data_IF_141759322603
#
_entry.id   IF_141759322603
#
_cell.length_a   1.000
_cell.length_b   1.000
_cell.length_c   1.000
_cell.angle_alpha   90.00
_cell.angle_beta   90.00
_cell.angle_gamma   90.00
#
_symmetry.space_group_name_H-M   'P 1'
#
loop_
_entity.id
_entity.type
_entity.pdbx_description
1 polymer ?
#
# COMPACT_ATOMS: atom_id res chain seq x y z
N UNK A 1 22.52 40.91 -39.47
CA UNK A 1 20.94 40.52 -38.90
C UNK A 1 20.47 39.69 -38.37
N UNK A 2 21.18 38.80 -37.08
CA UNK A 2 20.75 37.14 -36.95
C UNK A 2 21.64 36.82 -35.66
N UNK A 3 21.99 37.89 -34.93
CA UNK A 3 22.12 37.43 -33.54
C UNK A 3 20.66 37.31 -32.36
N UNK A 4 20.05 38.35 -32.58
CA UNK A 4 19.04 38.95 -31.62
C UNK A 4 17.80 38.28 -31.91
N UNK A 5 17.43 37.11 -32.85
CA UNK A 5 16.23 36.15 -32.96
C UNK A 5 17.08 34.62 -32.38
N UNK A 6 18.48 34.59 -32.01
CA UNK A 6 18.66 33.26 -31.28
C UNK A 6 18.64 33.12 -29.50
N UNK A 7 18.59 34.35 -29.02
CA UNK A 7 18.43 34.65 -27.69
C UNK A 7 17.02 34.63 -26.57
N UNK A 8 16.07 35.24 -28.08
CA UNK A 8 14.59 35.09 -27.67
C UNK A 8 14.07 33.86 -27.65
N UNK A 9 14.29 32.95 -28.37
CA UNK A 9 14.34 31.31 -28.31
C UNK A 9 14.34 30.59 -27.16
N UNK A 10 16.20 30.75 -27.24
CA UNK A 10 16.31 30.03 -25.90
C UNK A 10 16.24 30.79 -24.50
N UNK A 11 15.41 31.99 -24.53
CA UNK A 11 14.91 32.09 -23.02
C UNK A 11 13.34 31.90 -23.29
N UNK A 12 12.73 31.28 -23.98
CA UNK A 12 11.43 30.80 -24.36
C UNK A 12 10.89 29.55 -24.58
N UNK A 13 12.39 28.68 -24.51
CA UNK A 13 12.24 27.07 -24.48
C UNK A 13 12.36 26.86 -22.84
N UNK A 14 13.72 27.75 -22.04
CA UNK A 14 13.58 27.46 -20.67
C UNK A 14 12.38 27.71 -19.92
N UNK A 15 11.63 28.91 -20.43
CA UNK A 15 10.44 28.92 -19.75
C UNK A 15 9.56 27.77 -19.93
N UNK A 16 8.97 27.13 -21.28
CA UNK A 16 8.34 26.40 -21.25
C UNK A 16 8.30 24.94 -20.08
N UNK A 17 9.19 24.73 -19.32
CA UNK A 17 9.49 23.59 -18.24
C UNK A 17 8.93 24.69 -17.04
N UNK A 18 7.74 25.54 -17.00
CA UNK A 18 7.52 26.47 -15.56
C UNK A 18 6.33 25.19 -15.26
N UNK A 19 7.03 24.68 -14.17
CA UNK A 19 6.00 23.83 -13.45
C UNK A 19 4.89 22.93 -13.89
N UNK A 20 5.52 21.84 -14.55
CA UNK A 20 4.15 21.19 -14.54
C UNK A 20 3.14 20.69 -13.79
N UNK A 21 1.72 21.61 -13.79
CA UNK A 21 0.75 21.88 -13.38
C UNK A 21 0.14 20.67 -12.68
N UNK A 22 0.23 20.85 -11.07
CA UNK A 22 -0.45 19.54 -10.51
C UNK A 22 -1.39 18.61 -11.35
N UNK A 23 -2.14 18.64 -12.41
CA UNK A 23 -3.04 18.26 -12.85
C UNK A 23 -2.12 17.27 -14.47
N UNK A 24 -1.29 18.18 -14.81
CA UNK A 24 0.01 17.21 -15.54
C UNK A 24 0.84 16.32 -14.78
N UNK A 25 1.24 16.81 -13.88
CA UNK A 25 1.94 15.44 -12.91
C UNK A 25 1.28 14.43 -12.67
N UNK A 26 -0.41 14.50 -12.21
CA UNK A 26 -1.03 13.64 -11.71
C UNK A 26 -1.59 12.65 -13.62
N UNK A 27 -1.58 13.31 -14.60
CA UNK A 27 -1.84 12.85 -15.47
C UNK A 27 -0.46 11.72 -15.89
N UNK A 28 0.28 12.12 -16.13
CA UNK A 28 1.88 11.63 -16.38
C UNK A 28 2.12 10.31 -15.19
N UNK A 29 1.88 10.38 -13.78
CA UNK A 29 1.48 9.02 -13.27
C UNK A 29 0.69 8.27 -13.63
N UNK A 30 -0.81 8.30 -13.80
CA UNK A 30 -1.81 7.80 -13.83
C UNK A 30 -1.54 6.91 -15.32
N UNK A 31 -1.02 7.93 -16.12
CA UNK A 31 -0.82 6.62 -17.59
C UNK A 31 0.29 5.88 -17.71
N UNK A 32 1.09 6.14 -16.77
CA UNK A 32 2.49 5.16 -16.63
C UNK A 32 2.01 4.24 -16.00
N UNK A 33 1.05 4.35 -14.94
CA UNK A 33 0.56 3.17 -13.85
C UNK A 33 -0.28 1.97 -14.82
N UNK A 34 -1.37 2.98 -15.52
CA UNK A 34 -2.35 2.36 -16.72
C UNK A 34 -1.70 1.45 -18.03
N UNK A 35 -0.49 2.01 -18.18
CA UNK A 35 0.07 1.03 -19.26
C UNK A 35 1.04 -0.03 -18.07
N UNK A 36 1.66 -0.09 -17.27
CA UNK A 36 2.27 -0.71 -16.55
C UNK A 36 0.99 -1.73 -16.17
N UNK A 37 0.04 -1.33 -15.94
CA UNK A 37 -1.18 -2.58 -15.39
C UNK A 37 -1.91 -3.12 -16.32
N UNK A 38 -1.79 -2.39 -17.43
CA UNK A 38 -2.38 -3.22 -19.17
C UNK A 38 -1.20 -4.49 -18.94
N UNK A 39 0.39 -4.16 -19.02
CA UNK A 39 1.53 -5.48 -18.94
C UNK A 39 0.61 -6.08 -18.11
N UNK A 40 0.67 -6.34 -17.18
CA UNK A 40 0.28 -7.27 -16.44
C UNK A 40 -0.88 -7.73 -16.97
N UNK A 41 -2.08 -7.34 -17.04
CA UNK A 41 -3.05 -8.09 -17.52
C UNK A 41 -3.09 -8.62 -18.53
N UNK A 42 -2.20 -8.39 -19.46
CA UNK A 42 -2.55 -8.75 -21.22
C UNK A 42 -1.15 -9.83 -21.46
N UNK A 43 0.02 -9.44 -20.03
CA UNK A 43 0.93 -10.48 -20.44
C UNK A 43 0.96 -11.85 -19.38
N UNK A 44 -0.29 -12.71 -20.08
CA UNK A 44 -0.73 -13.65 -18.96
C UNK A 44 0.09 -14.79 -19.07
N UNK A 45 0.89 -14.94 -19.51
CA UNK A 45 1.66 -16.02 -20.71
C UNK A 45 2.88 -16.19 -19.75
N UNK A 46 3.32 -15.83 -18.18
CA UNK A 46 5.11 -16.40 -17.94
C UNK A 46 6.11 -15.80 -18.80
N UNK A 47 5.65 -14.79 -19.43
CA UNK A 47 6.70 -14.36 -20.39
C UNK A 47 7.55 -12.77 -20.05
N UNK A 48 6.71 -12.34 -19.32
CA UNK A 48 7.82 -10.77 -18.82
C UNK A 48 9.15 -11.00 -18.19
N UNK A 49 10.07 -10.66 -18.86
CA UNK A 49 11.23 -10.41 -18.27
C UNK A 49 11.52 -10.37 -16.69
N UNK A 50 12.43 -10.47 -15.87
CA UNK A 50 12.25 -10.23 -14.51
C UNK A 50 12.46 -8.89 -14.39
N UNK A 51 13.39 -7.94 -15.11
CA UNK A 51 14.03 -6.79 -15.30
C UNK A 51 12.97 -5.85 -15.70
N UNK A 52 11.81 -6.38 -16.41
CA UNK A 52 10.46 -5.50 -16.52
C UNK A 52 9.44 -5.73 -15.66
N UNK A 53 9.48 -7.19 -14.97
CA UNK A 53 8.91 -7.39 -13.55
C UNK A 53 8.92 -6.44 -12.58
N UNK A 54 10.20 -5.99 -12.07
CA UNK A 54 10.96 -5.29 -11.38
C UNK A 54 10.51 -3.74 -11.81
N UNK A 55 10.15 -3.25 -12.55
CA UNK A 55 9.71 -1.99 -13.26
C UNK A 55 8.49 -1.14 -13.36
N UNK A 56 7.88 -2.33 -13.94
CA UNK A 56 6.65 -2.25 -13.57
C UNK A 56 6.04 -2.92 -11.45
N UNK A 57 7.05 -3.43 -10.89
CA UNK A 57 6.92 -3.36 -9.46
C UNK A 57 7.25 -2.00 -9.04
N UNK A 58 8.17 -1.32 -9.31
CA UNK A 58 8.68 -0.34 -9.03
C UNK A 58 7.41 0.94 -9.26
N UNK A 59 7.33 1.24 -9.94
CA UNK A 59 6.09 1.79 -10.96
C UNK A 59 4.94 1.57 -10.07
N UNK A 60 4.50 0.89 -9.39
CA UNK A 60 3.24 0.32 -8.58
C UNK A 60 3.32 1.17 -7.48
N UNK A 61 4.78 0.61 -6.77
CA UNK A 61 5.18 1.33 -5.33
C UNK A 61 5.01 2.78 -5.48
N UNK A 62 5.64 2.95 -6.87
CA UNK A 62 5.53 4.91 -6.85
C UNK A 62 4.54 5.57 -6.96
N UNK A 63 3.35 4.66 -7.39
CA UNK A 63 2.26 5.16 -7.60
C UNK A 63 1.12 5.10 -6.05
N UNK A 64 1.64 4.25 -5.47
CA UNK A 64 1.43 3.66 -4.14
C UNK A 64 1.57 5.18 -2.93
N UNK A 65 3.10 5.51 -3.46
CA UNK A 65 3.69 6.39 -2.47
C UNK A 65 2.78 7.72 -2.77
N UNK A 66 2.67 8.00 -4.10
CA UNK A 66 1.87 9.19 -4.56
C UNK A 66 0.54 9.54 -4.08
N UNK A 67 0.26 8.46 -3.95
CA UNK A 67 -1.46 8.32 -3.24
C UNK A 67 -1.06 8.61 -1.81
N UNK A 68 -0.25 8.26 -0.93
CA UNK A 68 0.09 9.06 0.33
C UNK A 68 0.16 10.44 0.49
N UNK A 69 0.70 10.74 -0.25
CA UNK A 69 0.79 11.91 -0.71
C UNK A 69 -0.12 13.25 -1.22
N UNK A 70 -1.60 12.54 -1.18
CA UNK A 70 -2.57 13.33 -1.99
C UNK A 70 -2.73 13.73 -3.93
N UNK A 71 -1.49 13.09 -4.55
CA UNK A 71 -1.33 13.25 -5.47
C UNK A 71 -2.34 12.57 -6.41
N UNK A 72 -2.53 11.11 -6.00
CA UNK A 72 -3.24 10.53 -6.95
C UNK A 72 -4.51 10.33 -5.88
N UNK A 73 -6.18 10.37 -7.05
CA UNK A 73 -7.31 10.17 -6.02
C UNK A 73 -7.65 9.23 -5.79
N UNK A 74 -8.39 8.96 -4.75
CA UNK A 74 -8.97 8.02 -4.67
C UNK A 74 -9.62 7.01 -5.34
N UNK A 75 -10.57 7.75 -5.99
CA UNK A 75 -11.35 6.97 -7.03
C UNK A 75 -10.13 6.29 -7.97
N UNK A 76 -9.15 7.16 -8.75
CA UNK A 76 -8.03 6.01 -9.47
C UNK A 76 -7.57 4.97 -8.84
N UNK A 77 -6.83 5.41 -7.01
CA UNK A 77 -6.16 3.96 -6.72
C UNK A 77 -7.40 3.12 -6.47
N UNK A 78 -8.65 2.96 -6.26
CA UNK A 78 -9.25 1.80 -6.13
C UNK A 78 -9.62 1.17 -7.59
N UNK A 79 -9.40 1.83 -8.80
CA UNK A 79 -9.70 1.45 -9.64
C UNK A 79 -8.49 0.21 -9.94
N UNK A 80 -7.47 1.08 -9.38
CA UNK A 80 -5.83 0.20 -10.26
C UNK A 80 -5.83 -1.29 -8.47
N UNK A 81 -6.54 -0.83 -7.64
CA UNK A 81 -6.38 -1.92 -7.16
C UNK A 81 -7.38 -2.99 -7.67
N UNK A 82 -8.55 -2.66 -8.32
CA UNK A 82 -9.42 -3.85 -8.73
C UNK A 82 -9.48 -4.42 -10.17
N UNK A 83 -8.05 -3.86 -10.62
CA UNK A 83 -7.78 -4.19 -11.92
C UNK A 83 -6.68 -5.66 -11.64
N UNK A 84 -6.33 -5.09 -10.68
CA UNK A 84 -5.04 -6.13 -9.98
C UNK A 84 -5.47 -7.23 -9.10
N UNK A 85 -6.81 -7.15 -8.74
CA UNK A 85 -7.52 -8.38 -7.60
C UNK A 85 -7.65 -9.09 -8.53
N UNK A 86 -7.70 -10.28 -8.66
CA UNK A 86 -7.82 -11.16 -9.70
C UNK A 86 -9.17 -12.10 -9.41
N UNK A 87 -9.69 -12.80 -10.59
CA UNK A 87 -11.28 -13.46 -9.70
C UNK A 87 -11.02 -14.81 -10.22
N UNK A 88 -11.75 -15.49 -9.47
CA UNK A 88 -11.91 -16.97 -9.15
C UNK A 88 -11.44 -17.94 -10.09
N UNK A 89 -11.91 -17.52 -11.11
CA UNK A 89 -11.74 -18.17 -12.52
C UNK A 89 -10.49 -17.86 -13.40
N UNK A 90 -9.22 -17.22 -12.91
CA UNK A 90 -7.79 -17.11 -13.50
C UNK A 90 -6.74 -18.69 -13.36
N UNK A 91 -6.33 -18.47 -13.94
CA UNK A 91 -5.18 -19.86 -14.09
C UNK A 91 -4.21 -19.34 -13.32
N UNK A 92 -3.58 -20.13 -12.22
CA UNK A 92 -2.56 -20.44 -11.25
C UNK A 92 -1.25 -19.72 -11.63
N UNK A 93 -0.72 -19.93 -12.67
CA UNK A 93 0.18 -19.45 -13.60
C UNK A 93 0.06 -17.90 -13.71
N UNK A 94 -0.73 -17.39 -13.95
CA UNK A 94 -1.05 -15.92 -13.90
C UNK A 94 -1.53 -14.69 -13.00
N UNK A 95 -1.61 -16.03 -12.27
CA UNK A 95 -1.96 -14.91 -10.88
C UNK A 95 -0.89 -14.78 -10.00
N UNK A 96 0.39 -15.14 -10.00
CA UNK A 96 1.48 -15.31 -9.29
C UNK A 96 2.10 -13.74 -9.38
N UNK A 97 2.67 -13.50 -10.10
CA UNK A 97 3.31 -12.33 -10.36
C UNK A 97 2.42 -11.11 -9.97
N UNK A 98 0.88 -11.24 -10.83
CA UNK A 98 0.03 -9.93 -10.49
C UNK A 98 -0.40 -10.08 -8.98
N UNK A 99 -0.82 -11.18 -8.17
CA UNK A 99 -1.01 -10.81 -7.16
C UNK A 99 0.02 -10.61 -6.07
N UNK A 100 1.31 -10.74 -6.41
CA UNK A 100 2.92 -10.48 -5.60
C UNK A 100 2.26 -8.45 -5.77
N UNK A 101 2.13 -8.38 -7.23
CA UNK A 101 1.80 -7.03 -7.24
C UNK A 101 0.94 -6.03 -6.75
N UNK A 102 -0.48 -6.79 -5.95
CA UNK A 102 -1.45 -6.40 -5.47
C UNK A 102 -1.11 -6.60 -4.03
N UNK A 103 -1.06 -7.85 -3.80
CA UNK A 103 -0.76 -7.41 -2.13
C UNK A 103 0.46 -6.70 -1.78
N UNK A 104 1.50 -6.35 -2.35
CA UNK A 104 2.36 -4.84 -2.33
C UNK A 104 2.06 -3.91 -2.30
N UNK A 105 0.67 -3.44 -3.26
CA UNK A 105 -0.14 -2.38 -3.26
C UNK A 105 -0.78 -1.88 -2.59
N UNK A 106 -1.39 -3.35 -1.58
CA UNK A 106 -2.29 -2.92 -0.31
C UNK A 106 -1.72 -2.56 0.83
N UNK A 107 -0.09 -3.20 0.93
CA UNK A 107 0.76 -3.30 1.77
C UNK A 107 1.35 -1.93 1.91
N UNK A 108 1.12 -1.19 1.06
CA UNK A 108 1.75 0.58 1.33
C UNK A 108 0.58 0.96 1.28
N UNK A 109 -0.30 1.17 0.31
CA UNK A 109 -1.87 1.85 0.55
C UNK A 109 -2.96 2.19 1.87
N UNK A 110 -2.87 0.55 2.35
CA UNK A 110 -4.02 0.08 3.01
C UNK A 110 -4.78 0.82 4.16
N UNK A 111 -3.75 1.10 4.91
CA UNK A 111 -3.48 2.04 5.97
C UNK A 111 -4.88 3.38 5.59
N UNK A 112 -3.88 4.37 4.44
CA UNK A 112 -4.73 5.11 4.17
C UNK A 112 -5.87 5.02 3.17
N UNK A 113 -5.72 3.61 2.54
CA UNK A 113 -7.39 3.61 2.13
C UNK A 113 -8.44 3.28 2.98
N UNK A 114 -8.32 2.17 3.97
CA UNK A 114 -9.04 1.90 5.24
C UNK A 114 -9.66 3.25 5.82
N UNK A 115 -8.51 4.36 6.19
CA UNK A 115 -8.75 5.62 6.28
C UNK A 115 -10.40 6.30 5.56
N UNK A 116 -9.61 6.60 4.06
CA UNK A 116 -10.47 7.37 3.33
C UNK A 116 -11.98 6.70 3.24
N UNK A 117 -11.93 5.46 2.74
CA UNK A 117 -13.26 4.82 2.40
C UNK A 117 -12.54 3.13 3.08
N UNK A 118 -13.51 2.78 4.32
CA UNK A 118 -13.47 1.10 4.95
C UNK A 118 -14.39 0.58 4.45
N UNK A 119 -15.39 1.32 3.71
CA UNK A 119 -16.22 -0.06 3.06
C UNK A 119 -15.75 -0.89 1.70
N UNK A 120 -15.08 0.16 1.08
CA UNK A 120 -14.11 -0.25 0.03
C UNK A 120 -13.09 -1.53 0.18
N UNK A 121 -12.22 -1.25 1.55
CA UNK A 121 -11.65 -1.96 2.22
C UNK A 121 -12.00 -3.12 2.25
N UNK A 122 -13.26 -3.16 3.21
CA UNK A 122 -13.60 -4.53 3.68
C UNK A 122 -14.17 -5.49 2.27
N UNK A 123 -14.97 -4.39 1.26
CA UNK A 123 -15.11 -5.03 -0.36
C UNK A 123 -14.01 -6.16 -0.72
N UNK A 124 -12.65 -5.37 -0.60
CA UNK A 124 -11.66 -5.82 -1.11
C UNK A 124 -11.32 -7.39 -0.34
N UNK A 125 -11.13 -6.95 0.95
CA UNK A 125 -10.73 -8.27 1.96
C UNK A 125 -11.71 -9.46 2.26
N UNK A 126 -13.19 -9.06 1.74
CA UNK A 126 -13.97 -9.92 1.31
C UNK A 126 -14.15 -10.85 0.36
N UNK A 127 -13.25 -10.16 -0.82
CA UNK A 127 -13.06 -10.82 -2.11
C UNK A 127 -11.73 -11.94 -1.70
N UNK A 128 -10.52 -11.17 -0.85
CA UNK A 128 -9.39 -12.22 -0.33
C UNK A 128 -9.98 -13.43 0.33
N UNK A 129 -10.53 -12.96 0.96
CA UNK A 129 -11.54 -14.49 1.73
C UNK A 129 -12.00 -15.79 0.85
N UNK A 130 -12.56 -14.73 0.18
CA UNK A 130 -13.27 -16.27 -1.06
C UNK A 130 -11.81 -16.40 -1.81
N UNK A 131 -11.10 -15.80 -2.15
CA UNK A 131 -10.19 -16.14 -3.02
C UNK A 131 -8.78 -17.46 -2.09
N UNK A 132 -8.56 -16.93 -0.84
CA UNK A 132 -8.08 -18.11 0.42
C UNK A 132 -9.16 -19.49 0.62
N UNK A 133 -10.51 -19.19 0.81
CA UNK A 133 -11.43 -20.25 0.72
C UNK A 133 -11.18 -21.45 -0.58
N UNK A 134 -10.79 -21.02 -1.62
CA UNK A 134 -10.96 -21.53 -3.13
C UNK A 134 -9.46 -22.12 -2.86
N UNK A 135 -8.83 -22.79 -1.64
CA UNK A 135 -7.55 -22.93 -1.65
C UNK A 135 -6.91 -23.76 -2.94
N UNK A 136 -7.79 -25.16 -3.32
CA UNK A 136 -7.15 -25.66 -4.33
C UNK A 136 -7.00 -25.14 -5.64
N UNK A 137 -7.55 -23.69 -5.60
CA UNK A 137 -7.08 -23.06 -7.25
C UNK A 137 -5.55 -22.09 -7.03
N UNK A 138 -5.28 -22.10 -5.29
CA UNK A 138 -4.14 -21.26 -5.39
C UNK A 138 -3.00 -22.06 -4.84
N UNK A 139 -2.12 -21.71 -5.44
CA UNK A 139 -0.74 -22.35 -4.60
C UNK A 139 -0.26 -22.10 -3.07
N UNK A 140 0.39 -22.65 -2.28
CA UNK A 140 0.41 -22.73 -1.16
C UNK A 140 1.32 -21.22 -0.92
N UNK A 141 2.30 -20.77 -1.88
CA UNK A 141 2.55 -19.60 -1.75
C UNK A 141 1.78 -18.47 -1.62
N UNK A 142 0.90 -18.14 -3.04
CA UNK A 142 -0.21 -17.28 -2.78
C UNK A 142 -1.00 -17.07 -1.93
N UNK A 143 -1.34 -18.91 -0.96
CA UNK A 143 -2.36 -18.43 0.11
C UNK A 143 -1.58 -17.64 1.40
N UNK A 144 -0.32 -18.03 1.58
CA UNK A 144 0.53 -17.16 2.54
C UNK A 144 0.03 -15.78 2.25
N UNK A 145 0.98 -15.54 1.06
CA UNK A 145 0.74 -14.17 0.60
C UNK A 145 -0.14 -13.77 1.03
N UNK A 146 -1.48 -13.92 0.68
CA UNK A 146 -2.85 -13.20 1.10
C UNK A 146 -3.46 -13.43 2.45
N UNK A 147 -3.20 -14.31 3.39
CA UNK A 147 -2.88 -14.46 4.75
C UNK A 147 -1.66 -13.12 5.77
N UNK A 148 -0.85 -12.96 4.57
CA UNK A 148 0.07 -12.23 5.13
C UNK A 148 -0.52 -10.85 5.37
N UNK A 149 -1.52 -10.06 4.22
CA UNK A 149 -2.06 -9.28 3.85
C UNK A 149 -3.43 -9.19 5.00
N UNK A 150 -3.95 -9.88 5.49
CA UNK A 150 -4.92 -9.82 6.14
C UNK A 150 -4.46 -10.18 7.63
N UNK A 151 -3.44 -10.69 8.11
CA UNK A 151 -2.88 -10.34 9.33
C UNK A 151 -2.42 -8.88 9.44
N UNK A 152 -1.66 -8.24 8.18
CA UNK A 152 -1.50 -7.20 8.42
C UNK A 152 -2.28 -5.69 8.88
N UNK A 153 -3.82 -6.01 8.57
CA UNK A 153 -4.45 -5.27 8.57
C UNK A 153 -5.04 -5.23 10.11
N UNK A 154 -5.58 -6.79 10.61
CA UNK A 154 -5.75 -7.67 11.83
C UNK A 154 -4.90 -6.47 12.74
N UNK A 155 -3.53 -7.05 12.30
CA UNK A 155 -2.47 -5.88 13.23
C UNK A 155 -2.57 -4.43 12.87
N UNK A 156 -3.91 -3.93 13.00
CA UNK A 156 -3.82 -2.21 12.29
C UNK A 156 -2.52 -1.70 11.47
N UNK A 157 -2.91 -2.03 10.55
CA UNK A 157 -1.56 -2.00 9.44
C UNK A 157 -0.31 -2.00 9.96
N UNK A 158 -0.05 -2.28 10.95
CA UNK A 158 1.50 -2.35 11.76
C UNK A 158 2.30 -3.58 11.73
N UNK A 159 3.39 -3.55 10.78
CA UNK A 159 4.53 -4.60 10.55
C UNK A 159 4.46 -5.56 11.62
N UNK A 160 4.83 -6.82 11.43
CA UNK A 160 5.30 -7.19 12.32
C UNK A 160 7.04 -7.42 12.99
N UNK A 161 7.38 -6.88 12.16
CA UNK A 161 8.74 -6.62 12.06
C UNK A 161 9.55 -5.43 12.30
N UNK A 162 8.74 -4.39 13.04
CA UNK A 162 8.67 -3.54 13.91
C UNK A 162 8.89 -3.79 15.59
N UNK A 163 7.87 -4.93 15.82
CA UNK A 163 8.42 -5.50 17.36
C UNK A 163 9.46 -6.06 17.29
N UNK A 164 10.31 -6.49 16.50
CA UNK A 164 11.52 -7.20 16.22
C UNK A 164 12.86 -6.28 16.09
N UNK A 165 12.58 -5.53 16.23
CA UNK A 165 13.95 -4.54 16.04
C UNK A 165 14.12 -4.18 17.06
N UNK A 166 15.58 -3.99 17.63
CA UNK A 166 16.42 -3.93 18.97
C UNK A 166 15.73 -2.93 19.63
N UNK A 167 14.96 -2.76 20.70
CA UNK A 167 13.92 -1.82 21.35
C UNK A 167 15.18 -0.98 21.88
N UNK A 168 15.23 -0.26 22.36
CA UNK A 168 16.33 0.57 22.92
C UNK A 168 15.74 0.70 24.25
N UNK A 169 16.90 0.31 25.39
CA UNK A 169 16.75 0.37 26.64
C UNK A 169 15.66 1.47 27.11
N UNK A 170 15.87 2.41 26.92
CA UNK A 170 15.15 3.59 27.04
C UNK A 170 13.46 4.11 26.62
N UNK A 171 13.15 2.80 25.50
CA UNK A 171 12.22 2.38 25.41
C UNK A 171 11.57 1.42 26.35
N UNK A 172 12.34 0.23 26.86
CA UNK A 172 11.69 -0.59 27.91
C UNK A 172 12.06 -0.06 29.20
N UNK A 173 12.32 0.85 29.65
CA UNK A 173 12.15 1.94 30.63
C UNK A 173 10.79 2.43 31.10
N UNK A 174 10.54 2.99 29.85
CA UNK A 174 9.42 3.67 29.99
C UNK A 174 8.21 2.80 29.85
N UNK A 175 8.57 2.14 28.99
CA UNK A 175 7.28 0.97 28.89
C UNK A 175 6.52 0.10 30.36
N UNK A 176 8.22 -0.46 30.94
CA UNK A 176 8.05 -0.62 32.05
C UNK A 176 7.37 0.49 33.29
N UNK A 177 7.78 1.76 33.58
CA UNK A 177 7.14 2.30 34.56
C UNK A 177 6.30 2.69 34.20
N UNK A 178 5.58 2.71 32.62
CA UNK A 178 3.76 3.36 32.43
C UNK A 178 3.49 2.23 32.94
N UNK A 179 3.67 0.65 32.97
CA UNK A 179 2.72 -0.53 33.21
C UNK A 179 3.08 -0.63 34.68
N UNK A 180 4.01 0.09 35.80
CA UNK A 180 3.56 -0.25 36.92
C UNK A 180 2.94 0.98 37.21
N UNK A 181 3.19 2.17 36.95
CA UNK A 181 1.97 3.34 37.06
C UNK A 181 0.26 2.66 37.27
N UNK A 182 0.34 2.11 35.93
CA UNK A 182 -1.24 1.93 35.44
C UNK A 182 -1.44 1.13 36.77
N UNK A 183 -0.66 -0.58 36.83
CA UNK A 183 -0.97 -1.36 38.18
C UNK A 183 -0.83 -0.45 39.60
N UNK A 184 -0.37 0.28 39.81
CA UNK A 184 -0.71 1.31 41.06
C UNK A 184 -1.78 1.70 41.24
N UNK A 185 -2.32 2.43 40.09
CA UNK A 185 -3.60 3.18 39.69
C UNK A 185 -4.54 2.88 40.12
N UNK A 186 -4.22 0.92 39.34
CA UNK A 186 -5.60 -0.46 39.55
C UNK A 186 -5.72 -0.83 41.13
N UNK A 187 -4.60 -0.70 41.70
CA UNK A 187 -4.26 -1.07 43.22
C UNK A 187 -5.07 -0.04 43.97
N UNK A 188 -4.55 1.19 43.62
CA UNK A 188 -5.34 2.61 44.40
C UNK A 188 -6.87 2.60 44.58
N UNK A 189 -7.25 1.93 43.39
CA UNK A 189 -8.36 2.52 42.83
C UNK A 189 -9.61 0.86 43.47
N UNK A 190 -8.61 -0.17 43.82
CA UNK A 190 -9.59 -1.19 44.19
C UNK A 190 -9.28 -0.87 45.70
N UNK A 191 -8.37 -0.11 46.29
CA UNK A 191 -8.24 0.09 47.62
C UNK A 191 -9.23 0.99 48.05
N UNK A 192 -9.57 2.06 47.68
CA UNK A 192 -10.53 3.24 47.13
C UNK A 192 -11.67 2.29 47.52
N UNK A 193 -12.35 1.71 46.71
CA UNK A 193 -13.76 0.92 46.69
C UNK A 193 -14.05 0.35 47.72
N UNK A 194 -12.80 -0.30 48.75
CA UNK A 194 -13.16 -1.72 49.59
C UNK A 194 -13.63 -1.06 50.69
N UNK A 195 -12.93 0.22 51.26
CA UNK A 195 -12.94 1.37 52.17
C UNK A 195 -14.33 2.51 52.06
N UNK A 196 -15.21 1.74 50.83
CA UNK A 196 -16.39 2.61 50.96
C UNK A 196 -17.64 1.77 50.87
N UNK A 197 -16.93 0.64 51.51
CA UNK A 197 -18.45 -0.18 51.73
C UNK A 197 -18.09 -1.06 53.10
N UNK A 198 -17.38 -0.26 53.69
CA UNK A 198 -17.32 -0.43 55.63
C UNK A 198 -17.68 0.90 56.23
#
# INVERSE_FOLDING_TARGET
MDATQNSKQDHNEYQRDSIDSFEHIQRRILLNYEENVSKIVLEDRGKVPDEERYAIFCTLAFVAQMFKQKIVPLDKMQRFIDKLLPSETQPQQSLDFKLDCFIKLVEIVGKSLEELDKQYTDTIFDRIDKLTKAESLLGTRLYFLLLRVTELRENNWTPRLESLKPVTIDKIRREVEDEIERRNQEIIFWRKQRKAST
#
